data_IF_355961171477
#
_entry.id   IF_355961171477
#
_cell.length_a   1.000
_cell.length_b   1.000
_cell.length_c   1.000
_cell.angle_alpha   90.00
_cell.angle_beta   90.00
_cell.angle_gamma   90.00
#
_symmetry.space_group_name_H-M   'P 1'
#
loop_
_entity.id
_entity.type
_entity.pdbx_description
1 polymer ?
#
# COMPACT_ATOMS: atom_id res chain seq x y z
N UNK A 1 13.84 -12.58 -8.89
CA UNK A 1 14.35 -12.28 -7.65
C UNK A 1 13.47 -12.94 -6.63
N UNK A 2 14.25 -13.75 -5.62
CA UNK A 2 13.27 -14.41 -4.62
C UNK A 2 13.10 -13.93 -3.38
N UNK A 3 11.87 -13.99 -2.66
CA UNK A 3 12.50 -13.27 -1.40
C UNK A 3 13.43 -13.75 -0.65
N UNK A 4 13.96 -12.90 0.22
CA UNK A 4 15.19 -12.98 0.77
C UNK A 4 15.85 -11.76 1.11
N UNK A 5 17.51 -12.32 2.27
CA UNK A 5 18.24 -10.81 2.36
C UNK A 5 18.91 -11.08 1.24
N UNK A 6 19.29 -9.84 1.10
CA UNK A 6 20.44 -9.84 -0.24
C UNK A 6 21.42 -8.07 0.18
N UNK A 7 22.61 -9.11 0.31
CA UNK A 7 23.77 -8.64 0.88
C UNK A 7 24.46 -7.52 -0.66
N UNK A 8 24.70 -6.15 -0.86
CA UNK A 8 25.28 -5.94 -1.94
C UNK A 8 26.51 -4.85 -1.51
N UNK A 9 27.44 -4.84 -2.28
CA UNK A 9 28.51 -3.82 -2.01
C UNK A 9 28.90 -3.17 -3.58
N UNK A 10 28.68 -1.50 -2.99
CA UNK A 10 28.95 -0.94 -4.20
C UNK A 10 30.44 0.01 -3.96
N UNK A 11 31.03 0.02 -5.15
CA UNK A 11 32.50 0.48 -4.68
C UNK A 11 31.92 1.55 -5.38
N UNK A 12 32.96 2.81 -5.22
CA UNK A 12 33.22 3.82 -5.91
C UNK A 12 34.41 4.72 -6.00
N UNK A 13 35.48 4.83 -6.94
CA UNK A 13 36.26 5.82 -7.53
C UNK A 13 36.56 6.60 -7.94
N UNK A 14 36.92 7.25 -6.94
CA UNK A 14 37.43 9.07 -7.60
C UNK A 14 38.21 9.51 -8.69
N UNK A 15 38.45 10.67 -8.83
CA UNK A 15 39.29 10.54 -10.56
C UNK A 15 40.42 10.48 -9.66
N UNK A 16 41.23 10.47 -8.49
CA UNK A 16 42.40 10.28 -7.85
C UNK A 16 43.02 8.86 -7.84
N UNK A 17 41.73 8.07 -8.37
CA UNK A 17 42.35 6.08 -8.32
C UNK A 17 42.18 5.65 -6.36
N UNK A 18 41.14 6.55 -5.70
CA UNK A 18 40.94 6.11 -4.40
C UNK A 18 39.90 5.45 -4.77
N UNK A 19 39.23 4.01 -3.61
CA UNK A 19 37.93 3.32 -3.92
C UNK A 19 37.11 3.48 -2.68
N UNK A 20 36.56 4.06 -2.39
CA UNK A 20 35.18 3.82 -1.46
C UNK A 20 34.79 2.59 -1.77
N UNK A 21 34.97 2.06 -0.37
CA UNK A 21 33.75 0.61 -0.33
C UNK A 21 32.44 0.96 0.51
N UNK A 22 31.11 0.90 0.36
CA UNK A 22 29.75 1.04 0.63
C UNK A 22 29.11 -0.54 0.56
N UNK A 23 28.99 -1.18 1.89
CA UNK A 23 28.43 -2.39 1.95
C UNK A 23 26.38 -2.23 2.63
N UNK A 24 25.94 -3.01 2.09
CA UNK A 24 24.68 -2.65 2.95
C UNK A 24 23.88 -4.35 2.79
N UNK A 25 22.92 -4.96 3.70
CA UNK A 25 21.72 -4.91 3.42
C UNK A 25 20.54 -4.57 2.86
N UNK A 26 19.59 -5.56 2.32
CA UNK A 26 17.92 -5.07 1.99
C UNK A 26 16.84 -6.99 2.18
N UNK A 27 15.70 -6.85 2.73
CA UNK A 27 15.24 -7.67 2.57
C UNK A 27 14.17 -7.66 1.96
N UNK A 28 14.27 -8.59 0.68
CA UNK A 28 13.26 -8.46 -0.46
C UNK A 28 12.03 -9.36 0.91
N UNK A 29 10.97 -8.85 0.85
CA UNK A 29 9.71 -9.87 1.40
C UNK A 29 9.14 -10.13 0.28
N UNK A 30 8.43 -11.44 0.58
CA UNK A 30 7.35 -12.06 -0.03
C UNK A 30 6.05 -11.26 -0.28
N UNK A 31 5.80 -10.98 -1.48
CA UNK A 31 4.35 -10.21 -1.73
C UNK A 31 3.65 -10.82 -1.37
N UNK A 32 2.59 -10.36 -0.11
CA UNK A 32 1.48 -11.31 0.19
C UNK A 32 0.42 -10.13 -0.15
N UNK A 33 -0.92 -10.77 0.01
CA UNK A 33 -2.02 -10.33 -0.43
C UNK A 33 -3.10 -10.55 0.79
N UNK A 34 -4.01 -9.35 1.25
CA UNK A 34 -5.35 -9.65 1.86
C UNK A 34 -6.22 -9.38 1.41
N UNK A 35 -7.65 -9.99 1.69
CA UNK A 35 -8.91 -8.84 1.22
C UNK A 35 -9.54 -8.19 2.21
N UNK A 36 -10.02 -6.73 1.43
CA UNK A 36 -11.10 -5.97 2.24
C UNK A 36 -11.78 -5.73 1.70
N UNK A 37 -13.32 -6.10 2.83
CA UNK A 37 -14.84 -5.67 2.40
C UNK A 37 -15.06 -4.35 2.75
N UNK A 38 -14.87 -3.34 2.33
CA UNK A 38 -14.83 -1.95 1.85
C UNK A 38 -16.93 -1.50 1.97
N UNK A 39 -17.04 -0.86 3.10
CA UNK A 39 -18.22 -0.69 3.56
C UNK A 39 -18.49 0.74 3.97
N UNK A 40 -19.14 1.70 3.53
CA UNK A 40 -19.02 2.99 3.80
C UNK A 40 -20.63 3.85 3.85
N UNK A 41 -20.78 4.56 4.68
CA UNK A 41 -22.58 5.05 5.04
C UNK A 41 -21.58 6.74 4.85
N UNK A 42 -22.51 7.33 4.00
CA UNK A 42 -23.09 7.12 2.96
C UNK A 42 -22.21 6.22 2.17
N UNK A 43 -22.51 5.82 0.45
CA UNK A 43 -22.13 4.96 -0.28
C UNK A 43 -20.61 6.23 -0.75
N UNK A 44 -19.76 5.81 -1.00
CA UNK A 44 -18.33 6.56 -1.81
C UNK A 44 -17.80 5.77 -3.10
N UNK A 45 -17.24 6.48 -3.79
CA UNK A 45 -16.46 5.78 -4.46
C UNK A 45 -14.84 5.60 -4.68
N UNK A 46 -14.42 4.95 -4.45
CA UNK A 46 -12.91 4.28 -3.72
C UNK A 46 -12.26 4.64 -4.68
N UNK A 47 -10.96 4.97 -4.13
CA UNK A 47 -9.75 5.26 -4.50
C UNK A 47 -8.38 4.82 -3.94
N UNK A 48 -7.49 4.53 -4.85
CA UNK A 48 -6.35 4.15 -4.16
C UNK A 48 -5.12 3.98 -4.65
N UNK A 49 -3.70 5.09 -4.25
CA UNK A 49 -2.96 5.24 -5.76
C UNK A 49 -3.44 6.24 -6.91
N UNK A 50 -4.44 6.68 -6.43
CA UNK A 50 -5.36 8.26 -7.48
C UNK A 50 -6.28 7.29 -8.38
N UNK A 51 -6.11 5.85 -8.45
CA UNK A 51 -7.03 4.98 -9.54
C UNK A 51 -8.19 4.49 -8.56
N UNK A 52 -9.46 4.88 -9.49
CA UNK A 52 -11.20 4.69 -9.03
C UNK A 52 -11.10 3.12 -9.41
N UNK A 53 -11.42 2.48 -8.06
CA UNK A 53 -12.64 1.13 -7.73
C UNK A 53 -13.12 1.23 -7.47
N UNK A 54 -14.21 2.04 -7.88
CA UNK A 54 -15.63 1.97 -8.02
C UNK A 54 -15.96 2.32 -7.03
N UNK A 55 -17.59 2.12 -6.74
CA UNK A 55 -18.48 2.07 -5.29
C UNK A 55 -18.49 1.15 -4.30
N UNK A 56 -18.63 1.72 -3.00
CA UNK A 56 -18.42 0.81 -1.90
C UNK A 56 -19.99 0.66 -1.69
N UNK A 57 -20.62 -0.65 -1.04
CA UNK A 57 -19.87 -1.52 -0.94
C UNK A 57 -19.09 -2.11 -1.56
N UNK A 58 -17.80 -2.84 -1.54
CA UNK A 58 -16.80 -3.61 -1.98
C UNK A 58 -15.76 -4.12 -1.56
N UNK A 59 -15.60 -5.40 -2.45
CA UNK A 59 -14.44 -6.27 -2.07
C UNK A 59 -13.32 -5.97 -2.89
N UNK A 60 -11.84 -5.66 -1.94
CA UNK A 60 -11.24 -5.60 -2.83
C UNK A 60 -10.05 -6.29 -2.57
N UNK A 61 -8.69 -7.14 -3.41
CA UNK A 61 -7.80 -7.93 -2.82
C UNK A 61 -6.42 -6.75 -2.95
N UNK A 62 -5.83 -6.58 -1.72
CA UNK A 62 -5.04 -5.24 -1.90
C UNK A 62 -4.04 -6.34 -1.19
N UNK A 63 -2.91 -5.40 -1.67
CA UNK A 63 -1.40 -5.35 -1.38
C UNK A 63 -1.43 -5.88 0.37
N UNK A 64 -0.51 -6.57 1.08
CA UNK A 64 -0.34 -6.52 3.09
C UNK A 64 0.43 -5.44 3.26
N UNK A 65 -0.36 -4.83 4.07
CA UNK A 65 0.74 -3.27 4.97
C UNK A 65 -0.35 -2.47 4.98
N UNK A 66 0.25 -1.16 4.98
CA UNK A 66 -0.66 -0.02 5.08
C UNK A 66 -0.84 0.17 3.62
N UNK A 67 -2.05 0.70 3.76
CA UNK A 67 -3.16 1.13 2.04
C UNK A 67 -3.70 2.43 2.52
N UNK A 68 -3.44 3.53 1.66
CA UNK A 68 -4.02 4.64 1.57
C UNK A 68 -5.50 4.87 1.11
N UNK A 69 -6.60 5.21 1.23
CA UNK A 69 -7.98 4.95 0.57
C UNK A 69 -8.10 6.32 0.88
N UNK A 70 -8.50 6.57 -0.34
CA UNK A 70 -9.59 7.63 -0.69
C UNK A 70 -10.99 7.54 -0.85
N UNK A 71 -11.99 8.37 -0.15
CA UNK A 71 -13.26 7.67 -0.37
C UNK A 71 -14.26 9.19 -0.74
N UNK A 72 -14.78 9.46 -2.17
CA UNK A 72 -15.34 10.54 -2.51
C UNK A 72 -17.02 10.12 -2.57
N UNK A 73 -17.64 10.97 -2.01
CA UNK A 73 -19.43 11.14 -2.54
C UNK A 73 -19.04 12.62 -2.70
N UNK A 74 -19.01 12.91 -3.91
CA UNK A 74 -19.72 14.26 -4.63
C UNK A 74 -21.09 14.85 -3.98
N UNK A 75 -22.45 13.78 -4.14
CA UNK A 75 -23.64 13.98 -3.82
C UNK A 75 -23.47 14.87 -2.55
N UNK A 76 -22.96 14.16 -1.55
CA UNK A 76 -22.81 14.81 0.03
C UNK A 76 -20.94 15.50 0.33
N UNK A 77 -20.52 15.92 -0.92
CA UNK A 77 -19.44 16.65 -0.79
C UNK A 77 -18.25 16.01 0.60
N UNK A 78 -18.45 14.80 0.37
CA UNK A 78 -17.34 13.98 0.90
C UNK A 78 -16.30 13.91 0.19
N UNK A 79 -14.87 13.92 1.27
CA UNK A 79 -13.79 13.53 0.37
C UNK A 79 -12.82 13.35 1.61
N UNK A 80 -12.87 12.05 1.96
CA UNK A 80 -12.14 11.44 2.90
C UNK A 80 -11.01 10.59 2.71
N UNK A 81 -10.03 10.55 3.32
CA UNK A 81 -8.70 9.55 3.28
C UNK A 81 -8.52 9.03 4.30
N UNK A 82 -8.64 7.40 4.37
CA UNK A 82 -8.06 6.69 5.90
C UNK A 82 -7.22 5.72 5.03
N UNK A 83 -5.82 5.56 6.03
CA UNK A 83 -5.30 4.69 6.12
C UNK A 83 -5.40 2.95 6.84
N UNK A 84 -5.67 2.32 5.81
CA UNK A 84 -6.00 1.05 5.93
C UNK A 84 -4.76 -0.31 6.46
N UNK A 85 -4.91 -0.80 7.43
CA UNK A 85 -3.74 -2.65 7.56
C UNK A 85 -4.50 -3.54 7.20
N UNK A 86 -4.13 -3.51 6.15
CA UNK A 86 -4.03 -5.02 5.47
C UNK A 86 -3.81 -6.43 6.00
N UNK A 87 -3.95 -7.38 6.32
CA UNK A 87 -3.08 -8.68 7.34
C UNK A 87 -3.31 -9.26 5.63
N UNK A 88 -2.30 -9.81 5.77
CA UNK A 88 -2.04 -10.88 4.93
C UNK A 88 -3.02 -12.06 5.09
N UNK A 89 -3.67 -12.64 4.05
CA UNK A 89 -4.56 -14.24 4.16
C UNK A 89 -5.78 -14.07 4.84
N UNK A 90 -6.31 -12.92 5.36
CA UNK A 90 -7.20 -12.54 6.02
C UNK A 90 -7.84 -11.81 5.48
N UNK A 91 -9.66 -12.28 6.05
CA UNK A 91 -10.60 -11.38 5.38
C UNK A 91 -10.67 -10.21 6.22
N UNK A 92 -10.24 -8.55 6.03
CA UNK A 92 -10.17 -7.59 6.78
C UNK A 92 -11.70 -6.79 7.02
N UNK A 93 -12.43 -6.99 7.68
CA UNK A 93 -13.81 -6.12 7.58
C UNK A 93 -13.86 -4.98 7.84
N UNK A 94 -13.92 -3.98 7.11
CA UNK A 94 -13.67 -2.35 6.96
C UNK A 94 -14.74 -1.87 7.07
N UNK A 95 -15.76 -1.11 8.24
CA UNK A 95 -16.72 -0.16 7.65
C UNK A 95 -16.55 1.05 8.37
N UNK A 96 -16.84 1.93 7.54
CA UNK A 96 -16.10 3.37 7.70
C UNK A 96 -17.79 3.88 8.11
N UNK A 97 -17.79 4.90 8.73
CA UNK A 97 -18.61 6.21 8.87
C UNK A 97 -18.01 7.49 8.03
N UNK A 98 -18.36 7.91 7.17
CA UNK A 98 -18.06 8.66 6.58
C UNK A 98 -18.76 10.30 7.54
N UNK A 99 -17.46 11.27 7.73
CA UNK A 99 -18.65 12.37 8.49
C UNK A 99 -18.24 13.57 7.31
#
# INVERSE_FOLDING_TARGET
>A
WKPGTYSYSLLTEDMGGNVGEQTGEFVLKEVQYGEVNIVTRPWAEIFIDGKSFGNSPKRLKLLAGKVEIRFVNKAKNIDHTETITVTPDELTKKSLKLK
#
